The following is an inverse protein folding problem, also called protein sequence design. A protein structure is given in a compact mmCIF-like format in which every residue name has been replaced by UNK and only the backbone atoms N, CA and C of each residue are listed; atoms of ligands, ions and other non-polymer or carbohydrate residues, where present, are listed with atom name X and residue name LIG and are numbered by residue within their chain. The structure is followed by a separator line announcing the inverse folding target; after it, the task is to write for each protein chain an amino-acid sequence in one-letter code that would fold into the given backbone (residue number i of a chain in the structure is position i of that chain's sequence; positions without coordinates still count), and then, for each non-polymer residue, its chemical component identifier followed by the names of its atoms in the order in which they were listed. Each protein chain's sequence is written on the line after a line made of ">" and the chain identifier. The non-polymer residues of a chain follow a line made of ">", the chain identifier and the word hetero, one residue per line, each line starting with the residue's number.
data_IF_168136288400
#
_entry.id   IF_168136288400
#
_cell.length_a   1.000
_cell.length_b   1.000
_cell.length_c   1.000
_cell.angle_alpha   90.00
_cell.angle_beta   90.00
_cell.angle_gamma   90.00
#
_symmetry.space_group_name_H-M   'P 1'
#
loop_
_entity.id
_entity.type
_entity.pdbx_description
1 polymer ?
#
# COMPACT_ATOMS: atom_id res chain seq x y z
N UNK A 1 8.44 -17.18 8.00
CA UNK A 1 7.15 -18.08 7.00
C UNK A 1 7.91 -17.86 5.80
N UNK A 2 8.17 -18.96 5.21
CA UNK A 2 8.40 -18.99 3.67
C UNK A 2 7.60 -19.72 3.36
N UNK A 3 6.07 -18.92 2.06
CA UNK A 3 5.24 -19.65 1.77
C UNK A 3 5.64 -20.10 0.38
N UNK A 4 7.08 -19.39 -0.45
CA UNK A 4 7.23 -19.83 -0.99
C UNK A 4 8.51 -21.06 -1.69
N UNK A 5 8.82 -21.51 -0.83
CA UNK A 5 9.85 -22.32 -0.65
C UNK A 5 9.57 -23.56 -1.17
N UNK A 6 8.47 -24.48 -1.06
CA UNK A 6 8.00 -25.34 -2.40
C UNK A 6 7.83 -25.05 -3.49
N UNK A 7 7.72 -23.84 -3.84
CA UNK A 7 7.90 -22.92 -5.13
C UNK A 7 9.25 -23.31 -5.65
N UNK A 8 10.00 -22.51 -5.03
CA UNK A 8 11.49 -22.88 -5.18
C UNK A 8 12.43 -24.54 -5.07
N UNK A 9 11.84 -25.29 -4.41
CA UNK A 9 12.41 -26.41 -4.94
C UNK A 9 11.72 -27.60 -6.52
N UNK A 10 10.65 -26.47 -6.96
CA UNK A 10 10.27 -26.71 -8.40
C UNK A 10 11.14 -26.26 -9.64
N UNK A 11 11.31 -24.83 -9.13
CA UNK A 11 11.94 -23.87 -9.95
C UNK A 11 13.40 -24.35 -10.28
N UNK A 12 14.18 -24.48 -9.09
CA UNK A 12 15.54 -24.31 -9.11
C UNK A 12 15.67 -25.83 -8.39
N UNK A 13 15.65 -27.03 -8.66
CA UNK A 13 15.76 -28.42 -8.02
C UNK A 13 17.01 -28.65 -7.91
N UNK A 14 18.20 -28.58 -8.41
CA UNK A 14 19.55 -28.73 -8.00
C UNK A 14 20.22 -27.77 -7.22
N UNK A 15 19.31 -26.21 -7.02
CA UNK A 15 20.31 -25.20 -6.20
C UNK A 15 20.82 -25.57 -4.89
N UNK A 16 20.23 -26.26 -3.99
CA UNK A 16 20.47 -26.50 -2.38
C UNK A 16 20.95 -27.99 -2.84
N UNK A 17 20.86 -28.92 -3.53
CA UNK A 17 21.42 -30.74 -3.61
C UNK A 17 22.61 -30.25 -4.02
N UNK A 18 23.20 -29.44 -5.68
CA UNK A 18 24.00 -29.06 -5.87
C UNK A 18 24.81 -28.18 -5.75
N UNK A 19 24.42 -27.21 -6.35
CA UNK A 19 24.84 -25.54 -6.50
C UNK A 19 25.54 -24.90 -5.63
N UNK A 20 24.49 -25.01 -4.27
CA UNK A 20 24.88 -24.07 -3.15
C UNK A 20 25.64 -25.14 -1.70
N UNK A 21 26.07 -26.36 -2.25
CA UNK A 21 26.17 -27.23 -0.81
C UNK A 21 27.39 -26.57 -0.35
N UNK A 22 28.19 -26.37 -1.03
CA UNK A 22 29.28 -25.71 -0.06
C UNK A 22 29.50 -24.40 0.60
N UNK A 23 28.39 -23.89 0.19
CA UNK A 23 27.84 -22.47 0.71
C UNK A 23 26.16 -22.29 1.07
N UNK A 24 26.10 -23.15 2.13
CA UNK A 24 24.13 -22.64 2.25
C UNK A 24 23.47 -21.95 2.75
N UNK A 25 22.75 -21.54 1.29
CA UNK A 25 21.69 -20.17 1.41
C UNK A 25 20.41 -20.56 1.43
N UNK A 26 19.68 -19.27 1.82
CA UNK A 26 18.29 -19.44 2.04
C UNK A 26 17.58 -17.93 0.88
N UNK A 27 16.25 -18.67 0.60
CA UNK A 27 15.33 -17.84 -0.49
C UNK A 27 15.02 -16.61 0.62
N UNK A 28 15.78 -15.30 0.62
CA UNK A 28 14.84 -13.83 1.18
C UNK A 28 13.73 -13.15 0.29
N UNK A 29 12.96 -13.49 0.20
CA UNK A 29 11.81 -13.03 -0.15
C UNK A 29 11.03 -11.57 0.16
N UNK A 30 11.42 -10.94 -0.68
CA UNK A 30 10.53 -9.45 -0.82
C UNK A 30 9.65 -9.37 -1.70
N UNK A 31 8.61 -8.10 -1.20
CA UNK A 31 7.53 -7.85 -1.87
C UNK A 31 7.70 -6.17 -2.02
N UNK A 32 8.00 -5.78 -3.73
CA UNK A 32 8.27 -4.61 -4.05
C UNK A 32 7.33 -3.51 -3.50
N UNK A 33 5.90 -3.76 -4.40
CA UNK A 33 4.67 -3.35 -4.07
C UNK A 33 3.74 -4.25 -3.63
N UNK A 34 2.99 -3.45 -3.00
CA UNK A 34 1.22 -4.19 -2.26
C UNK A 34 0.25 -3.25 -2.66
N UNK A 35 -0.20 -3.80 -2.83
CA UNK A 35 -1.44 -3.09 -3.28
C UNK A 35 -2.76 -3.68 -2.53
N UNK A 36 -3.56 -3.09 -1.87
CA UNK A 36 -4.73 -3.25 -1.05
C UNK A 36 -6.39 -2.39 -1.36
N UNK A 37 -7.13 -3.13 -2.21
CA UNK A 37 -8.41 -2.66 -2.40
C UNK A 37 -9.69 -2.94 -1.93
N UNK A 38 -10.31 -1.78 -1.70
CA UNK A 38 -12.07 -2.36 -0.80
C UNK A 38 -12.32 -1.83 -2.15
N UNK A 39 -13.68 -2.58 -2.87
CA UNK A 39 -14.76 -2.41 -3.55
C UNK A 39 -16.34 -2.12 -3.00
N UNK A 40 -16.65 -1.21 -3.36
CA UNK A 40 -18.24 -0.66 -3.17
C UNK A 40 -18.94 -0.60 -4.30
N UNK A 41 -19.52 -2.14 -5.21
CA UNK A 41 -20.62 -2.50 -5.72
C UNK A 41 -21.72 -1.99 -5.85
N UNK A 42 -22.13 -0.84 -7.00
CA UNK A 42 -23.27 -0.34 -7.13
C UNK A 42 -24.32 -1.23 -7.71
N UNK A 43 -25.11 -1.37 -7.68
CA UNK A 43 -26.00 -2.51 -8.56
C UNK A 43 -26.59 -1.44 -9.90
N UNK A 44 -26.84 -0.21 -9.09
CA UNK A 44 -27.39 0.72 -10.12
C UNK A 44 -26.13 1.62 -10.85
N UNK A 45 -25.73 1.77 -11.92
CA UNK A 45 -24.50 2.35 -12.27
C UNK A 45 -25.20 3.94 -12.01
N UNK A 46 -25.90 4.44 -12.28
CA UNK A 46 -26.25 6.07 -12.16
C UNK A 46 -26.12 6.49 -11.12
N UNK A 47 -26.51 5.94 -9.80
CA UNK A 47 -25.93 6.54 -8.27
C UNK A 47 -24.34 6.83 -7.91
N UNK A 48 -23.65 5.49 -8.80
CA UNK A 48 -22.56 5.71 -8.88
C UNK A 48 -22.10 7.11 -9.42
N UNK A 49 -22.76 7.14 -10.66
CA UNK A 49 -22.12 8.61 -11.45
C UNK A 49 -22.67 9.54 -11.02
N UNK A 50 -23.75 10.18 -9.89
CA UNK A 50 -24.09 11.29 -9.14
C UNK A 50 -23.25 11.39 -7.91
N UNK A 51 -22.83 10.11 -7.52
CA UNK A 51 -22.06 10.03 -6.09
C UNK A 51 -20.32 10.56 -6.84
N UNK A 52 -20.23 9.58 -8.03
CA UNK A 52 -18.40 10.35 -7.96
C UNK A 52 -17.98 11.66 -7.64
N UNK A 53 -18.25 12.60 -8.85
CA UNK A 53 -18.31 13.79 -8.77
C UNK A 53 -17.87 15.09 -7.24
N UNK A 54 -19.27 14.94 -6.53
CA UNK A 54 -18.82 15.55 -5.15
C UNK A 54 -18.09 14.70 -4.41
N UNK A 55 -18.01 13.50 -4.37
CA UNK A 55 -17.27 12.38 -3.85
C UNK A 55 -15.51 12.94 -3.82
N UNK A 56 -15.03 12.96 -5.70
CA UNK A 56 -14.17 13.63 -5.52
C UNK A 56 -13.55 14.70 -5.20
N UNK A 57 -14.55 15.94 -5.32
CA UNK A 57 -14.47 17.28 -4.92
C UNK A 57 -14.04 17.60 -3.73
N UNK A 58 -14.52 16.62 -2.87
CA UNK A 58 -14.60 16.31 -1.19
C UNK A 58 -13.19 16.13 -0.59
N UNK A 59 -12.70 15.27 -1.53
CA UNK A 59 -11.60 14.70 -1.81
C UNK A 59 -10.39 15.55 -1.81
N UNK A 60 -11.05 16.52 -2.79
CA UNK A 60 -9.62 17.32 -3.28
C UNK A 60 -9.64 18.81 -2.05
N UNK A 61 -10.95 19.51 -1.69
CA UNK A 61 -10.99 20.37 -0.93
C UNK A 61 -11.12 20.24 0.52
N UNK A 62 -11.26 19.09 0.97
CA UNK A 62 -11.21 18.46 2.19
C UNK A 62 -9.87 17.52 2.93
N UNK A 63 -9.15 17.10 2.51
CA UNK A 63 -8.28 16.27 2.42
C UNK A 63 -6.86 17.04 2.47
N UNK A 64 -6.75 17.54 3.33
CA UNK A 64 -5.35 18.32 3.86
C UNK A 64 -4.24 17.41 3.32
N UNK A 65 -3.10 18.40 2.86
CA UNK A 65 -1.93 17.83 3.17
C UNK A 65 -1.89 16.97 4.63
N UNK A 66 -1.59 17.66 5.69
CA UNK A 66 -1.99 17.05 7.06
C UNK A 66 -2.58 15.70 7.04
N UNK A 67 -3.79 15.74 6.21
CA UNK A 67 -5.03 14.45 6.68
C UNK A 67 -4.18 12.99 5.96
N UNK A 68 -3.74 13.32 4.92
CA UNK A 68 -2.95 12.37 3.95
C UNK A 68 -1.66 11.97 4.79
N UNK A 69 -0.87 12.86 4.77
CA UNK A 69 0.12 12.52 6.36
C UNK A 69 0.12 11.37 7.16
N UNK A 70 -0.85 12.01 7.71
CA UNK A 70 -1.26 11.33 9.69
C UNK A 70 -2.18 10.14 8.61
N UNK A 71 -2.44 9.55 7.55
CA UNK A 71 -3.08 8.01 7.00
C UNK A 71 -2.16 7.54 7.08
N UNK A 72 -0.84 7.97 6.09
CA UNK A 72 -0.06 7.32 5.78
C UNK A 72 1.57 7.20 6.89
N UNK A 73 0.52 7.27 8.23
CA UNK A 73 1.79 7.16 9.18
C UNK A 73 2.84 7.97 9.67
N UNK A 74 2.74 9.34 8.86
CA UNK A 74 3.65 10.72 9.10
C UNK A 74 3.35 11.48 10.46
N UNK A 75 4.25 11.89 11.04
CA UNK A 75 3.95 12.82 12.05
C UNK A 75 4.11 14.06 11.40
N UNK A 76 2.73 14.89 11.67
CA UNK A 76 2.48 15.93 11.85
C UNK A 76 2.50 16.71 12.94
N UNK A 77 2.97 18.14 12.95
CA UNK A 77 2.86 18.97 13.93
C UNK A 77 1.77 19.70 14.51
N UNK A 78 1.36 20.22 15.55
CA UNK A 78 -0.24 20.54 16.33
C UNK A 78 -0.61 21.91 15.44
N UNK A 79 0.42 22.19 14.46
CA UNK A 79 -0.01 23.62 13.65
C UNK A 79 -0.60 23.13 12.23
N UNK A 80 -0.58 21.40 11.97
CA UNK A 80 -0.69 20.71 10.45
C UNK A 80 0.63 20.65 9.77
N UNK A 81 1.68 21.27 10.00
CA UNK A 81 2.79 20.83 9.42
C UNK A 81 3.25 19.56 9.79
N UNK A 82 3.72 19.41 8.21
CA UNK A 82 4.77 17.89 7.93
C UNK A 82 5.74 18.19 9.46
N UNK A 83 6.18 17.19 10.24
CA UNK A 83 7.23 17.14 10.85
C UNK A 83 8.73 17.54 10.52
N UNK A 84 9.59 18.04 10.99
CA UNK A 84 10.44 18.70 11.14
C UNK A 84 11.12 17.33 10.15
N UNK A 85 11.93 17.83 9.24
CA UNK A 85 12.40 16.52 8.00
C UNK A 85 12.00 15.58 7.29
N UNK A 86 10.50 16.11 7.29
CA UNK A 86 9.95 15.40 5.88
C UNK A 86 10.16 15.59 4.73
N UNK A 87 11.15 14.86 4.00
CA UNK A 87 11.60 15.44 2.54
C UNK A 87 10.63 14.96 1.67
N UNK A 88 9.97 13.79 1.88
CA UNK A 88 9.09 13.37 0.62
C UNK A 88 7.86 14.04 0.22
N UNK A 89 8.10 14.34 -1.54
CA UNK A 89 7.11 15.12 -2.04
C UNK A 89 5.61 14.74 -1.85
N UNK A 90 4.67 15.60 -1.97
CA UNK A 90 3.43 15.32 -1.51
C UNK A 90 2.83 15.93 -2.62
N UNK A 91 1.74 14.91 -3.33
CA UNK A 91 1.00 15.61 -4.49
C UNK A 91 -0.85 14.94 -4.32
N UNK A 92 -1.77 15.74 -5.06
CA UNK A 92 -3.11 15.12 -5.09
C UNK A 92 -3.16 15.52 -6.85
N UNK A 93 -3.27 14.33 -6.90
CA UNK A 93 -4.03 13.96 -9.36
C UNK A 93 -5.18 14.06 -9.14
N UNK A 94 -6.30 14.59 -9.81
CA UNK A 94 -7.54 14.28 -9.99
C UNK A 94 -7.94 14.16 -11.74
N UNK A 95 -7.93 12.86 -12.17
CA UNK A 95 -8.42 12.71 -13.46
C UNK A 95 -9.54 12.34 -13.74
N UNK A 96 -10.28 13.17 -14.56
CA UNK A 96 -11.38 12.60 -15.25
C UNK A 96 -11.37 11.85 -16.49
N UNK A 97 -12.25 11.15 -17.00
CA UNK A 97 -12.02 10.25 -18.09
C UNK A 97 -13.56 9.63 -18.35
N UNK A 98 -13.75 9.52 -19.89
CA UNK A 98 -14.85 9.45 -20.20
C UNK A 98 -15.64 7.76 -19.80
N UNK A 99 -14.62 7.28 -19.06
CA UNK A 99 -15.48 5.69 -18.45
C UNK A 99 -15.67 6.22 -16.69
N UNK A 100 -15.20 6.69 -16.14
CA UNK A 100 -14.43 7.44 -14.50
C UNK A 100 -13.47 8.29 -14.49
N UNK A 101 -13.61 8.27 -13.48
CA UNK A 101 -12.83 9.68 -12.61
C UNK A 101 -12.15 8.90 -10.91
N UNK A 102 -10.85 9.99 -10.90
CA UNK A 102 -10.16 9.46 -9.86
C UNK A 102 -9.63 10.52 -9.34
N UNK A 103 -9.46 10.57 -7.93
CA UNK A 103 -8.46 11.29 -6.97
C UNK A 103 -7.74 10.41 -6.75
N UNK A 104 -6.10 10.80 -6.52
CA UNK A 104 -5.05 10.09 -6.08
C UNK A 104 -4.23 10.72 -5.24
N UNK A 105 -3.69 10.62 -3.70
CA UNK A 105 -2.62 11.12 -2.96
C UNK A 105 -1.69 10.19 -3.28
N UNK A 106 -0.02 11.16 -3.27
CA UNK A 106 0.86 10.11 -3.50
C UNK A 106 1.88 11.06 -2.35
N UNK A 107 2.14 10.07 -1.49
CA UNK A 107 3.50 10.57 -0.52
C UNK A 107 4.67 10.11 -0.80
N UNK A 108 5.42 10.41 -1.74
CA UNK A 108 6.72 9.84 -2.46
C UNK A 108 6.22 8.68 -3.29
N UNK A 109 6.51 7.34 -3.18
CA UNK A 109 6.04 6.38 -3.91
C UNK A 109 5.10 5.31 -3.51
N UNK A 110 4.66 5.81 -2.19
CA UNK A 110 3.25 4.90 -1.90
C UNK A 110 1.94 6.43 -2.14
N UNK A 111 0.90 5.74 -2.51
CA UNK A 111 -0.30 5.97 -2.98
C UNK A 111 -1.93 5.54 -1.90
N UNK A 112 -2.33 6.51 -2.42
CA UNK A 112 -4.15 5.82 -1.87
C UNK A 112 -4.50 6.68 -2.62
N UNK A 113 -6.04 5.98 -3.42
CA UNK A 113 -6.96 6.40 -4.77
C UNK A 113 -8.19 6.03 -4.29
N UNK A 114 -8.78 6.98 -5.04
CA UNK A 114 -10.62 6.32 -4.79
C UNK A 114 -10.73 6.89 -6.36
N UNK A 115 -11.07 5.81 -7.22
CA UNK A 115 -11.82 6.15 -8.46
C UNK A 115 -13.05 4.54 -8.77
N UNK A 116 -14.09 5.30 -10.04
CA UNK A 116 -14.99 4.36 -10.07
C UNK A 116 -14.58 3.54 -11.29
N UNK A 117 -15.37 2.84 -11.46
CA UNK A 117 -14.44 1.45 -12.63
C UNK A 117 -15.70 0.96 -13.22
N UNK A 118 -15.42 -0.02 -14.23
CA UNK A 118 -16.40 -1.36 -14.45
C UNK A 118 -17.84 -0.91 -14.39
N UNK A 119 -18.11 0.36 -15.07
CA UNK A 119 -19.50 0.56 -15.52
C UNK A 119 -20.33 -0.73 -16.70
N UNK A 120 -21.18 -1.56 -16.44
CA UNK A 120 -21.62 -2.50 -17.25
C UNK A 120 -23.14 -2.22 -16.74
N UNK A 121 -24.03 -3.37 -17.38
CA UNK A 121 -25.23 -3.88 -17.06
C UNK A 121 -25.30 -4.78 -15.85
N UNK A 122 -24.31 -4.52 -15.36
CA UNK A 122 -24.35 -5.65 -14.13
C UNK A 122 -23.91 -4.89 -12.73
N UNK A 123 -23.42 -3.77 -12.91
CA UNK A 123 -23.46 -2.41 -12.09
C UNK A 123 -22.04 -1.29 -12.51
N UNK A 124 -21.54 -0.77 -11.37
CA UNK A 124 -20.32 -0.50 -11.53
C UNK A 124 -19.52 -0.73 -9.98
N UNK A 125 -18.47 -0.27 -9.82
CA UNK A 125 -17.59 -0.26 -8.84
C UNK A 125 -16.71 1.31 -8.29
N UNK A 126 -17.17 1.16 -7.25
CA UNK A 126 -15.86 2.54 -6.53
C UNK A 126 -14.99 1.53 -5.72
N UNK A 127 -13.72 2.05 -6.04
CA UNK A 127 -12.31 1.37 -5.07
C UNK A 127 -12.10 2.61 -4.67
N UNK A 128 -11.70 1.94 -3.10
CA UNK A 128 -10.61 2.78 -2.58
C UNK A 128 -9.22 1.68 -2.32
N UNK A 129 -8.15 2.27 -2.71
CA UNK A 129 -7.16 1.42 -3.16
C UNK A 129 -5.67 2.22 -2.26
N UNK A 130 -4.59 1.68 -1.56
CA UNK A 130 -3.44 1.77 -1.39
C UNK A 130 -2.67 1.16 -1.91
N UNK A 131 -1.44 1.60 -2.26
CA UNK A 131 -0.36 0.93 -2.78
C UNK A 131 0.88 1.62 -1.91
N UNK A 132 1.39 0.55 -1.37
CA UNK A 132 2.81 0.26 -0.61
C UNK A 132 3.73 0.12 -1.22
N UNK A 133 4.59 0.90 -1.75
CA UNK A 133 6.44 0.76 -2.46
C UNK A 133 7.41 0.98 -1.25
N UNK A 134 6.53 1.96 -0.35
CA UNK A 134 8.31 2.21 0.57
C UNK A 134 7.59 1.58 1.52
N UNK A 135 7.85 0.31 1.99
CA UNK A 135 7.06 0.08 3.72
C UNK A 135 8.23 0.45 4.90
N UNK A 136 9.12 0.92 4.39
CA UNK A 136 9.80 1.78 5.19
C UNK A 136 9.54 2.49 6.26
N UNK A 137 8.41 3.56 5.62
CA UNK A 137 7.85 4.50 5.76
C UNK A 137 7.03 4.04 7.02
N UNK A 138 6.88 3.06 6.86
CA UNK A 138 5.44 2.72 8.15
C UNK A 138 6.55 1.82 9.46
N UNK A 139 5.64 2.22 10.25
CA UNK A 139 6.48 1.62 11.55
C UNK A 139 5.63 0.72 12.38
N UNK A 140 6.54 -0.64 12.47
CA UNK A 140 5.69 -1.88 13.10
C UNK A 140 6.51 -2.01 14.29
N UNK A 141 5.72 -2.66 15.46
CA UNK A 141 5.88 -3.37 16.93
C UNK A 141 6.43 -4.76 16.59
N UNK A 142 7.82 -5.10 16.65
CA UNK A 142 8.87 -6.29 16.22
C UNK A 142 9.94 -6.52 16.60
N UNK A 143 10.30 -7.62 16.66
CA UNK A 143 11.37 -7.80 17.11
C UNK A 143 12.33 -7.98 15.63
N UNK A 144 14.02 -7.95 15.70
CA UNK A 144 14.64 -8.23 14.59
C UNK A 144 14.33 -9.70 13.99
N UNK A 145 15.36 -9.97 13.50
CA UNK A 145 15.87 -11.58 12.75
C UNK A 145 16.20 -12.35 13.96
N UNK A 146 16.79 -12.49 15.23
CA UNK A 146 16.96 -12.35 16.15
C UNK A 146 16.43 -12.65 17.28
N UNK A 147 16.02 -13.84 17.63
CA UNK A 147 15.11 -14.78 18.17
C UNK A 147 15.10 -13.59 19.79
N UNK A 148 16.14 -13.34 20.35
CA UNK A 148 16.63 -12.66 21.72
C UNK A 148 16.46 -11.22 21.63
N UNK A 149 15.94 -10.73 20.84
CA UNK A 149 16.13 -9.30 20.38
C UNK A 149 15.08 -8.63 21.05
N UNK A 150 14.63 -7.18 21.78
CA UNK A 150 13.61 -6.89 22.29
C UNK A 150 12.76 -6.60 21.25
N UNK A 151 11.49 -6.62 21.73
CA UNK A 151 10.53 -6.04 20.74
C UNK A 151 10.27 -4.02 20.90
N UNK A 152 10.10 -3.59 19.46
CA UNK A 152 10.30 -2.37 19.93
C UNK A 152 9.63 -1.75 18.22
N UNK A 153 9.16 -0.44 18.36
CA UNK A 153 9.07 0.01 16.80
C UNK A 153 9.89 0.09 16.20
N UNK A 154 9.80 -0.49 14.89
CA UNK A 154 10.88 -0.51 14.05
C UNK A 154 10.66 -0.28 12.47
N UNK A 155 10.97 0.20 11.57
CA UNK A 155 10.74 0.34 10.38
C UNK A 155 9.65 -1.07 9.52
N UNK A 156 9.01 -1.20 8.98
CA UNK A 156 8.26 -2.33 8.22
C UNK A 156 9.24 -3.13 7.29
N UNK A 157 9.21 -3.82 7.17
CA UNK A 157 10.56 -4.64 6.37
C UNK A 157 10.05 -4.68 4.61
N UNK A 158 11.11 -4.65 3.96
CA UNK A 158 10.55 -5.11 2.24
C UNK A 158 10.18 -6.60 2.14
N UNK A 159 10.48 -7.72 3.23
CA UNK A 159 10.25 -8.85 3.45
C UNK A 159 9.21 -9.48 3.62
N UNK A 160 8.59 -10.46 2.84
CA UNK A 160 7.19 -11.35 2.83
C UNK A 160 6.81 -11.39 4.42
N UNK A 161 7.44 -11.61 5.20
CA UNK A 161 7.46 -11.47 6.67
C UNK A 161 6.66 -10.39 7.42
N UNK A 162 6.52 -9.20 6.82
CA UNK A 162 5.75 -7.78 7.34
C UNK A 162 4.80 -8.16 6.03
N UNK A 163 4.30 -9.18 6.13
CA UNK A 163 3.07 -8.95 4.40
C UNK A 163 1.42 -8.77 5.75
N UNK A 164 1.36 -9.37 6.88
CA UNK A 164 0.35 -8.90 7.79
C UNK A 164 -0.10 -7.55 8.35
N UNK A 165 1.70 -6.99 8.48
CA UNK A 165 1.54 -5.56 8.99
C UNK A 165 0.86 -4.72 7.71
N UNK A 166 1.83 -5.08 6.74
CA UNK A 166 1.30 -4.45 5.56
C UNK A 166 -0.55 -4.45 5.21
N UNK A 167 -1.50 -5.02 5.56
CA UNK A 167 -2.99 -5.53 5.22
C UNK A 167 -3.04 -4.30 6.60
N UNK A 168 -2.63 -3.93 7.51
CA UNK A 168 -2.61 -3.77 9.46
C UNK A 168 -3.15 -2.12 8.93
N UNK A 169 -1.73 -1.47 7.91
CA UNK A 169 -2.41 -0.07 7.60
C UNK A 169 -2.31 -0.32 6.32
N UNK A 170 -3.67 -0.45 5.68
CA UNK A 170 -4.15 -0.48 4.53
C UNK A 170 -5.16 -0.37 4.69
#
# INVERSE_FOLDING_TARGET
>A
MQWFDPLVEKVHPLLFSEMCVNYPMKYFWTCQDSEWATDLMFRNPDQLRRLVPPLLYLGVVSLSSPDVLRFMGKKVTPRGNAAAGLRLPLSTDLKIRTRGARIQHRLGPNSIQLYDKAYDELGAVLRAELTISQARDFQVYRQTDDPASVLAWRPMRQSTADMHHRAIVS
#
